data_IF_356478823857
#
_entry.id   IF_356478823857
#
_cell.length_a   1.000
_cell.length_b   1.000
_cell.length_c   1.000
_cell.angle_alpha   90.00
_cell.angle_beta   90.00
_cell.angle_gamma   90.00
#
_symmetry.space_group_name_H-M   'P 1'
#
loop_
_entity.id
_entity.type
_entity.pdbx_description
1 polymer ?
#
# COMPACT_ATOMS: atom_id res chain seq x y z
N UNK A 1 -4.69 -27.82 25.80
CA UNK A 1 -3.33 -27.37 24.89
C UNK A 1 -3.60 -26.86 23.87
N UNK A 2 -4.26 -25.50 23.77
CA UNK A 2 -3.91 -24.80 22.02
C UNK A 2 -2.58 -24.39 22.31
N UNK A 3 -2.14 -25.20 21.21
CA UNK A 3 -0.23 -25.18 20.77
C UNK A 3 -0.02 -23.83 19.53
N UNK A 4 -1.05 -23.66 19.04
CA UNK A 4 -0.91 -22.00 18.29
C UNK A 4 -2.18 -21.73 17.41
N UNK A 5 -2.22 -20.33 18.23
CA UNK A 5 -3.55 -19.70 17.65
C UNK A 5 -3.41 -18.70 16.39
N UNK A 6 -2.32 -18.74 15.44
CA UNK A 6 -2.45 -18.04 14.22
C UNK A 6 -1.33 -19.19 13.17
N UNK A 7 -1.99 -20.64 13.02
CA UNK A 7 -1.30 -20.95 12.04
C UNK A 7 -0.62 -20.64 10.67
N UNK A 8 0.69 -20.41 10.86
CA UNK A 8 1.25 -20.54 9.23
C UNK A 8 0.71 -21.39 8.18
N UNK A 9 -0.15 -21.44 7.18
CA UNK A 9 -0.43 -22.24 5.97
C UNK A 9 0.34 -21.68 4.76
N UNK A 10 0.75 -22.84 4.44
CA UNK A 10 1.36 -22.69 2.94
C UNK A 10 0.60 -21.95 1.82
N UNK A 11 1.09 -20.77 1.16
CA UNK A 11 0.12 -20.52 -0.22
C UNK A 11 0.95 -20.51 -1.33
N UNK A 12 0.45 -20.89 -2.17
CA UNK A 12 1.08 -20.74 -4.09
C UNK A 12 0.72 -19.08 -4.24
N UNK A 13 2.03 -18.85 -4.56
CA UNK A 13 2.09 -17.39 -5.07
C UNK A 13 2.40 -17.16 -6.43
N UNK A 14 0.99 -16.97 -7.29
CA UNK A 14 0.52 -16.62 -8.66
C UNK A 14 0.98 -15.43 -9.34
N UNK A 15 0.47 -15.57 -10.23
CA UNK A 15 0.53 -14.01 -11.24
C UNK A 15 0.52 -12.62 -10.84
N UNK A 16 1.14 -11.59 -10.97
CA UNK A 16 0.95 -10.36 -10.75
C UNK A 16 -0.67 -10.03 -10.90
N UNK A 17 -1.30 -9.89 -10.06
CA UNK A 17 -2.80 -9.08 -10.10
C UNK A 17 -3.03 -7.88 -9.95
N UNK A 18 -2.09 -6.94 -9.32
CA UNK A 18 -2.27 -5.36 -9.15
C UNK A 18 -0.77 -5.21 -9.03
N UNK A 19 -1.07 -3.66 -9.36
CA UNK A 19 0.77 -3.38 -9.75
C UNK A 19 0.51 -1.67 -9.63
N UNK A 20 1.00 -1.16 -8.30
CA UNK A 20 1.17 0.27 -8.25
C UNK A 20 2.33 1.18 -8.81
N UNK A 21 2.45 2.14 -9.22
CA UNK A 21 4.26 2.54 -9.59
C UNK A 21 3.58 4.03 -9.92
N UNK A 22 4.85 4.86 -8.47
CA UNK A 22 4.95 6.04 -8.84
C UNK A 22 4.33 6.90 -7.89
N UNK A 23 3.24 6.41 -7.09
CA UNK A 23 2.41 6.55 -5.97
C UNK A 23 2.64 7.76 -5.24
N UNK A 24 2.79 9.04 -4.83
CA UNK A 24 3.15 9.99 -4.62
C UNK A 24 1.46 10.70 -3.65
N UNK A 25 1.91 10.84 -2.82
CA UNK A 25 0.74 12.01 -2.09
C UNK A 25 1.07 13.19 -1.53
N UNK A 26 1.04 14.09 -1.80
CA UNK A 26 1.21 15.61 -1.11
C UNK A 26 0.22 15.96 -0.02
N UNK A 27 0.99 16.58 1.24
CA UNK A 27 0.44 16.51 2.73
C UNK A 27 -1.12 17.93 2.30
N UNK A 28 -1.79 17.81 3.03
CA UNK A 28 -3.43 18.39 2.94
C UNK A 28 -3.05 20.26 3.00
N UNK A 29 -2.37 20.53 4.07
CA UNK A 29 -1.70 21.56 4.46
C UNK A 29 -0.45 22.08 4.07
N UNK A 30 0.39 21.09 3.65
CA UNK A 30 1.83 21.99 2.98
C UNK A 30 2.09 21.29 1.65
N UNK A 31 1.46 21.93 0.58
CA UNK A 31 1.56 21.32 -0.56
C UNK A 31 3.13 20.76 -0.98
N UNK A 32 4.65 21.46 -0.28
CA UNK A 32 5.38 21.70 -0.18
C UNK A 32 6.44 20.03 0.18
N UNK A 33 5.59 19.23 0.87
CA UNK A 33 5.74 18.22 1.82
C UNK A 33 5.08 17.02 1.72
N UNK A 34 6.04 16.19 1.13
CA UNK A 34 5.30 14.70 0.68
C UNK A 34 4.95 13.67 2.11
N UNK A 35 3.81 12.90 2.03
CA UNK A 35 3.44 11.93 2.56
C UNK A 35 3.70 10.31 2.30
N UNK A 36 3.82 10.27 0.82
CA UNK A 36 3.95 8.88 0.35
C UNK A 36 4.89 9.72 -0.83
N UNK A 37 5.81 9.06 -1.40
CA UNK A 37 6.87 9.43 -2.27
C UNK A 37 7.90 8.71 -2.94
N UNK A 38 7.56 8.48 -4.32
CA UNK A 38 7.58 7.43 -5.47
C UNK A 38 7.57 6.17 -5.28
N UNK A 39 6.43 5.80 -4.58
CA UNK A 39 6.11 4.17 -3.63
C UNK A 39 5.40 3.48 -4.92
N UNK A 40 5.94 1.97 -5.40
CA UNK A 40 6.03 1.02 -6.45
C UNK A 40 6.01 -0.04 -6.21
N UNK A 41 4.98 -0.90 -5.95
CA UNK A 41 4.94 -2.68 -5.50
C UNK A 41 3.63 -3.01 -6.28
N UNK A 42 4.13 -4.50 -6.21
CA UNK A 42 3.14 -6.07 -7.36
C UNK A 42 2.31 -6.45 -5.54
N UNK A 43 1.35 -6.95 -6.18
CA UNK A 43 0.50 -7.63 -5.27
C UNK A 43 0.50 -9.01 -6.28
N UNK A 44 0.24 -10.19 -5.79
CA UNK A 44 0.97 -11.50 -6.38
C UNK A 44 -0.76 -12.37 -6.28
N UNK A 45 -1.19 -12.69 -6.81
CA UNK A 45 -2.33 -13.80 -6.97
C UNK A 45 -1.80 -14.96 -5.15
N UNK A 46 -2.64 -14.87 -4.60
CA UNK A 46 -2.14 -16.24 -3.04
C UNK A 46 -1.29 -14.86 -1.95
N UNK A 47 -0.82 -14.06 -2.12
CA UNK A 47 0.08 -12.96 -1.36
C UNK A 47 -0.75 -12.60 -0.60
N UNK A 48 -0.38 -12.30 0.80
CA UNK A 48 -0.73 -10.90 1.41
C UNK A 48 0.26 -10.24 1.68
N UNK A 49 0.11 -9.03 1.58
CA UNK A 49 0.71 -7.73 1.70
C UNK A 49 0.63 -6.90 2.45
N UNK A 50 1.47 -6.91 3.38
CA UNK A 50 1.45 -5.89 4.72
C UNK A 50 2.06 -4.53 4.26
N UNK A 51 1.16 -3.45 5.16
CA UNK A 51 2.26 -2.19 4.36
C UNK A 51 2.01 -2.01 6.37
N UNK A 52 3.18 -1.74 6.66
CA UNK A 52 4.05 -1.17 7.94
C UNK A 52 4.74 -0.16 8.11
N UNK A 53 4.80 0.48 8.94
CA UNK A 53 5.65 1.77 9.69
C UNK A 53 5.01 2.20 10.45
N UNK A 54 6.00 3.59 10.63
CA UNK A 54 5.53 4.37 12.40
C UNK A 54 4.30 5.29 12.09
N UNK A 55 3.76 5.71 13.19
CA UNK A 55 2.85 6.77 12.98
C UNK A 55 3.84 7.89 12.24
N UNK A 56 2.45 8.82 10.97
CA UNK A 56 2.60 9.81 10.43
C UNK A 56 4.19 8.50 8.87
N UNK A 57 4.26 7.92 9.15
CA UNK A 57 4.60 7.03 7.85
C UNK A 57 4.30 6.97 6.11
N UNK A 58 2.91 7.67 6.38
CA UNK A 58 2.01 7.76 5.17
C UNK A 58 1.69 6.81 4.34
N UNK A 59 1.17 5.32 5.66
CA UNK A 59 0.31 4.45 5.21
C UNK A 59 -1.29 4.68 5.28
N UNK A 60 -1.81 4.96 5.83
CA UNK A 60 -3.25 5.53 5.57
C UNK A 60 -3.23 6.91 4.25
N UNK A 61 -2.39 7.30 4.16
CA UNK A 61 -2.27 8.41 2.51
C UNK A 61 -2.10 7.49 1.62
N UNK A 62 -1.27 6.79 1.35
CA UNK A 62 -0.66 5.73 0.29
C UNK A 62 -2.02 4.52 0.28
N UNK A 63 -2.84 3.78 1.21
CA UNK A 63 -4.11 3.08 0.56
C UNK A 63 -4.75 3.91 0.40
N UNK A 64 -5.56 5.22 1.21
CA UNK A 64 -6.55 5.99 0.18
C UNK A 64 -6.37 6.86 -1.17
N UNK A 65 -4.87 7.15 -1.30
CA UNK A 65 -4.69 7.27 -2.60
C UNK A 65 -5.11 6.23 -3.95
N UNK A 66 -4.13 4.92 -3.50
CA UNK A 66 -4.75 3.62 -4.26
C UNK A 66 -6.00 3.91 -4.74
N UNK A 67 -7.13 3.90 -3.60
CA UNK A 67 -8.56 3.91 -4.02
C UNK A 67 -9.22 4.93 -4.13
N UNK A 68 -8.25 6.38 -5.12
CA UNK A 68 -8.48 7.24 -4.97
C UNK A 68 -10.07 8.23 -3.88
N UNK A 69 -9.49 8.14 -2.84
CA UNK A 69 -10.34 8.34 -1.59
C UNK A 69 -9.38 9.50 -0.99
N UNK A 70 -7.88 9.67 -1.10
CA UNK A 70 -7.29 10.86 -0.49
C UNK A 70 -7.71 11.76 -1.13
N UNK A 71 -7.73 12.96 0.13
CA UNK A 71 -8.48 14.43 -0.21
C UNK A 71 -7.39 15.59 -0.65
N UNK A 72 -6.30 15.17 -0.46
CA UNK A 72 -5.41 15.61 -1.05
C UNK A 72 -4.62 15.34 -2.86
N UNK A 73 -3.72 16.23 -3.41
CA UNK A 73 -3.09 16.01 -3.95
C UNK A 73 -2.34 14.87 -4.81
N UNK A 74 -2.41 13.99 -5.22
CA UNK A 74 -1.78 12.55 -5.71
C UNK A 74 -1.20 12.20 -6.87
N UNK A 75 -0.83 11.41 -7.32
CA UNK A 75 -0.45 10.87 -8.50
C UNK A 75 -0.09 9.85 -8.49
N UNK A 76 -0.11 9.11 -9.55
CA UNK A 76 0.62 7.85 -10.08
C UNK A 76 0.11 6.73 -10.28
N UNK A 77 0.37 5.70 -11.11
CA UNK A 77 -0.40 4.82 -11.60
C UNK A 77 -0.89 2.78 -11.04
N UNK A 78 -2.27 2.67 -11.40
CA UNK A 78 -2.17 1.20 -11.22
C UNK A 78 -3.21 0.33 -11.94
N UNK A 79 -2.67 -0.65 -11.95
CA UNK A 79 -3.20 -1.93 -12.84
C UNK A 79 -3.91 -2.76 -12.19
N UNK A 80 -4.83 -3.23 -12.90
CA UNK A 80 -5.80 -4.44 -12.12
C UNK A 80 -6.09 -5.52 -13.01
#
# INVERSE_FOLDING_TARGET
EMSNLYPTEAHDIGEVIFEARNITCYDVDNPRRKRVDDISFVLKRGEILGIAGLVGAGRTELVSALFGAYPGRYSGEVWL
#
